data_IF_531796591034
#
_entry.id   IF_531796591034
#
_cell.length_a   1.000
_cell.length_b   1.000
_cell.length_c   1.000
_cell.angle_alpha   90.00
_cell.angle_beta   90.00
_cell.angle_gamma   90.00
#
_symmetry.space_group_name_H-M   'P 1'
#
loop_
_entity.id
_entity.type
_entity.pdbx_description
1 polymer ?
#
# COMPACT_ATOMS: atom_id res chain seq x y z
N UNK A 1 11.35 21.10 9.85
CA UNK A 1 10.86 19.83 8.89
C UNK A 1 11.54 20.16 7.54
N UNK A 2 10.53 21.56 6.98
CA UNK A 2 10.32 21.44 5.70
C UNK A 2 11.68 21.60 4.92
N UNK A 3 12.73 21.61 5.33
CA UNK A 3 13.87 21.94 4.61
C UNK A 3 14.82 20.99 4.23
N UNK A 4 14.27 19.58 4.82
CA UNK A 4 14.79 17.90 4.69
C UNK A 4 14.30 17.57 2.94
N UNK A 5 13.12 17.88 3.07
CA UNK A 5 13.06 17.40 1.40
C UNK A 5 12.56 17.97 0.62
N UNK A 6 13.16 19.46 0.54
CA UNK A 6 13.01 20.76 -0.19
C UNK A 6 14.15 19.99 -1.73
N UNK A 7 15.03 18.32 -0.96
CA UNK A 7 16.51 18.19 -1.73
C UNK A 7 15.48 16.74 -2.97
N UNK A 8 15.59 16.71 -3.81
CA UNK A 8 15.34 15.45 -4.62
C UNK A 8 16.16 14.52 -4.39
N UNK A 9 17.22 14.19 -3.94
CA UNK A 9 18.08 13.47 -3.43
C UNK A 9 17.40 12.46 -2.19
N UNK A 10 17.45 13.51 -1.02
CA UNK A 10 16.71 13.46 0.32
C UNK A 10 15.57 12.45 -0.02
N UNK A 11 14.39 13.25 -0.63
CA UNK A 11 13.15 13.24 -1.43
C UNK A 11 13.21 11.20 -1.58
N UNK A 12 14.50 11.39 -2.39
CA UNK A 12 14.63 9.73 -3.15
C UNK A 12 14.93 8.94 -2.16
N UNK A 13 15.99 9.63 -1.48
CA UNK A 13 16.31 8.58 0.04
C UNK A 13 15.13 8.12 0.62
N UNK A 14 14.31 9.05 0.67
CA UNK A 14 12.99 8.61 1.97
C UNK A 14 12.37 7.10 1.20
N UNK A 15 11.92 7.72 0.13
CA UNK A 15 11.27 7.15 -0.93
C UNK A 15 11.73 5.73 -1.19
N UNK A 16 13.26 5.77 -1.57
CA UNK A 16 13.77 4.12 -1.33
C UNK A 16 13.63 2.98 0.07
N UNK A 17 13.65 3.83 0.69
CA UNK A 17 13.43 3.39 2.39
C UNK A 17 12.14 2.65 2.26
N UNK A 18 11.19 2.87 1.59
CA UNK A 18 9.21 2.72 1.74
C UNK A 18 9.35 1.56 0.65
N UNK A 19 10.14 1.91 -0.36
CA UNK A 19 9.99 0.69 -1.48
C UNK A 19 11.06 -0.68 -0.76
N UNK A 20 12.10 -0.39 0.27
CA UNK A 20 12.60 -1.61 0.69
C UNK A 20 12.00 -1.81 1.37
N UNK A 21 11.26 -1.76 2.75
CA UNK A 21 10.14 -1.99 4.00
C UNK A 21 9.13 -2.72 2.77
N UNK A 22 8.41 -1.64 1.37
CA UNK A 22 7.63 -2.98 0.94
C UNK A 22 8.03 -4.08 0.44
N UNK A 23 9.24 -4.40 -0.27
CA UNK A 23 9.95 -5.15 -0.86
C UNK A 23 10.29 -6.23 0.30
N UNK A 24 11.03 -6.09 1.68
CA UNK A 24 11.55 -7.09 2.67
C UNK A 24 10.56 -7.54 3.35
N UNK A 25 9.38 -7.07 3.37
CA UNK A 25 8.62 -7.12 4.80
C UNK A 25 7.41 -7.35 4.67
N UNK A 26 6.57 -6.50 3.87
CA UNK A 26 5.00 -6.55 3.64
C UNK A 26 4.80 -7.29 2.74
N UNK A 27 5.09 -7.42 1.91
CA UNK A 27 4.45 -8.45 0.15
C UNK A 27 5.18 -9.40 -0.41
N UNK A 28 6.55 -9.67 -0.65
CA UNK A 28 7.31 -10.70 -1.55
C UNK A 28 7.85 -11.62 -0.47
N UNK A 29 8.09 -10.86 0.96
CA UNK A 29 9.23 -12.09 1.63
C UNK A 29 8.09 -13.52 1.89
N UNK A 30 8.52 -14.52 2.30
CA UNK A 30 8.16 -15.85 2.64
C UNK A 30 7.48 -15.92 3.28
N UNK A 31 7.12 -14.93 4.59
CA UNK A 31 6.30 -14.31 5.41
C UNK A 31 5.49 -13.87 4.78
N UNK A 32 5.28 -12.96 4.05
CA UNK A 32 4.44 -11.85 3.64
C UNK A 32 3.21 -12.28 2.82
N UNK A 33 2.36 -11.34 3.04
CA UNK A 33 0.65 -11.43 2.43
C UNK A 33 0.63 -11.48 0.87
N UNK A 34 1.72 -12.22 0.04
CA UNK A 34 1.49 -12.62 -1.33
C UNK A 34 2.17 -14.07 -1.33
N UNK A 35 2.94 -14.51 -0.35
CA UNK A 35 3.16 -15.64 -0.53
C UNK A 35 2.60 -16.96 -0.10
N UNK A 36 2.02 -16.13 1.14
CA UNK A 36 1.16 -17.14 2.19
C UNK A 36 -0.44 -17.16 1.88
N UNK A 37 -0.79 -15.87 1.98
CA UNK A 37 -1.83 -16.11 1.63
C UNK A 37 -2.45 -15.49 0.22
N UNK A 38 -1.91 -15.93 -0.83
CA UNK A 38 -2.25 -15.58 -1.87
C UNK A 38 -2.19 -16.73 -2.78
N UNK A 39 -0.63 -16.84 -2.89
CA UNK A 39 0.20 -18.38 -3.57
C UNK A 39 -0.62 -19.66 -3.09
N UNK A 40 -0.80 -19.85 -1.93
CA UNK A 40 -0.51 -21.29 -1.03
C UNK A 40 -2.51 -21.13 -0.72
N UNK A 41 -3.17 -20.36 -0.97
CA UNK A 41 -4.31 -20.48 -0.61
C UNK A 41 -5.43 -20.80 -1.21
N UNK A 42 -4.93 -21.40 -2.74
CA UNK A 42 -5.72 -21.74 -3.78
C UNK A 42 -6.11 -23.01 -3.42
N UNK A 43 -7.25 -23.97 -4.27
CA UNK A 43 -7.72 -24.71 -4.69
C UNK A 43 -6.47 -25.98 -6.08
N UNK A 44 -5.44 -24.98 -6.36
CA UNK A 44 -4.86 -25.56 -7.24
C UNK A 44 -3.38 -25.49 -6.61
N UNK A 45 -3.06 -24.41 -5.77
CA UNK A 45 -1.82 -24.46 -5.01
C UNK A 45 -1.53 -24.74 -3.63
N UNK A 46 -1.03 -25.68 -3.09
CA UNK A 46 -0.71 -25.80 -1.65
C UNK A 46 0.99 -26.05 -0.88
N UNK A 47 1.08 -25.91 0.08
CA UNK A 47 2.17 -26.42 0.34
C UNK A 47 2.28 -27.68 0.35
N UNK A 48 3.74 -28.68 0.06
CA UNK A 48 4.25 -30.05 0.53
C UNK A 48 3.59 -30.37 1.70
N UNK A 49 3.62 -31.67 2.02
CA UNK A 49 3.41 -32.57 2.95
C UNK A 49 4.56 -32.24 3.83
N UNK A 50 5.07 -31.78 5.12
CA UNK A 50 6.00 -31.36 5.96
C UNK A 50 6.53 -30.69 5.50
N UNK A 51 5.60 -29.56 4.78
CA UNK A 51 6.47 -27.78 5.18
C UNK A 51 5.33 -27.54 6.77
N UNK A 52 5.97 -26.35 6.95
CA UNK A 52 5.40 -25.72 8.42
C UNK A 52 3.72 -26.18 8.41
N UNK A 53 3.36 -26.76 9.88
CA UNK A 53 1.88 -27.78 9.33
C UNK A 53 0.81 -26.12 9.44
N UNK A 54 1.26 -24.84 9.76
CA UNK A 54 0.93 -23.84 9.88
C UNK A 54 0.40 -23.21 8.17
N UNK A 55 1.27 -23.34 6.74
CA UNK A 55 1.07 -23.14 5.70
C UNK A 55 0.15 -23.92 5.40
N UNK A 56 -0.32 -25.27 6.22
CA UNK A 56 -1.22 -26.43 5.31
C UNK A 56 -3.18 -25.81 5.29
N UNK A 57 -2.58 -25.15 6.77
CA UNK A 57 -4.23 -24.91 7.41
C UNK A 57 -5.04 -23.32 6.66
N UNK A 58 -4.09 -22.31 5.93
CA UNK A 58 -4.26 -21.33 5.06
C UNK A 58 -5.56 -22.40 3.91
N UNK A 59 -5.26 -23.30 3.15
CA UNK A 59 -5.67 -24.05 1.84
C UNK A 59 -7.05 -24.66 2.44
N UNK A 60 -6.92 -24.69 4.02
CA UNK A 60 -8.07 -25.93 4.44
C UNK A 60 -8.69 -24.90 5.27
N UNK A 61 -9.01 -23.29 5.20
CA UNK A 61 -9.77 -22.18 6.00
C UNK A 61 -9.34 -22.86 7.25
N UNK A 62 -8.72 -23.58 7.82
CA UNK A 62 -8.56 -23.61 9.44
C UNK A 62 -7.76 -22.40 10.24
N UNK A 63 -8.02 -21.66 9.73
CA UNK A 63 -7.53 -20.14 10.19
C UNK A 63 -8.02 -20.00 11.66
N UNK A 64 -8.67 -20.69 12.23
CA UNK A 64 -9.27 -20.65 14.00
C UNK A 64 -8.85 -21.87 14.77
N UNK A 65 -8.84 -22.57 14.41
CA UNK A 65 -8.39 -24.00 14.91
C UNK A 65 -7.57 -23.88 16.18
N UNK A 66 -8.21 -24.09 17.13
CA UNK A 66 -7.45 -23.36 18.40
C UNK A 66 -6.05 -24.06 18.68
N UNK A 67 -5.30 -24.84 17.75
CA UNK A 67 -3.98 -25.18 17.86
C UNK A 67 -3.14 -24.40 16.77
N UNK A 68 -3.47 -23.92 15.80
CA UNK A 68 -3.05 -23.30 14.43
C UNK A 68 -2.80 -22.16 15.55
N UNK A 69 -1.33 -21.81 14.97
CA UNK A 69 -0.77 -20.41 15.79
C UNK A 69 -0.47 -19.36 14.70
N UNK A 70 -1.24 -19.22 13.59
CA UNK A 70 -1.24 -18.58 12.51
C UNK A 70 -2.46 -17.55 12.53
N UNK A 71 -1.22 -16.84 12.63
CA UNK A 71 -2.20 -15.47 13.10
C UNK A 71 -1.69 -14.15 12.38
N UNK A 72 -1.64 -13.55 11.32
CA UNK A 72 -1.98 -12.60 10.42
C UNK A 72 -1.21 -11.25 10.95
N UNK A 73 -1.76 -11.14 12.08
CA UNK A 73 -0.84 -10.19 13.08
C UNK A 73 0.20 -10.24 13.60
N UNK A 74 0.55 -11.64 13.95
CA UNK A 74 1.35 -12.25 15.04
C UNK A 74 2.52 -11.75 14.46
N UNK A 75 3.25 -11.22 15.72
CA UNK A 75 4.61 -10.54 15.60
C UNK A 75 5.68 -11.81 15.72
N UNK A 76 5.15 -13.41 15.99
CA UNK A 76 5.89 -14.50 16.07
C UNK A 76 6.93 -15.02 14.96
N UNK A 77 7.55 -16.36 15.08
CA UNK A 77 8.04 -16.59 14.15
C UNK A 77 7.69 -17.39 13.23
N UNK A 78 6.09 -17.22 12.85
CA UNK A 78 5.77 -18.06 11.68
C UNK A 78 4.28 -17.09 11.64
N UNK A 79 4.12 -15.77 12.25
CA UNK A 79 3.21 -15.09 11.48
C UNK A 79 3.54 -14.28 10.22
N UNK A 80 2.28 -13.59 9.49
CA UNK A 80 2.19 -12.94 8.74
C UNK A 80 2.50 -11.47 9.11
N UNK A 81 3.84 -10.62 9.70
CA UNK A 81 3.65 -9.63 10.17
C UNK A 81 3.73 -8.81 9.40
N UNK A 82 3.10 -8.92 8.81
CA UNK A 82 2.30 -7.65 7.66
C UNK A 82 1.54 -6.21 7.92
N UNK A 83 0.84 -6.41 9.09
CA UNK A 83 0.06 -5.01 9.53
C UNK A 83 1.16 -4.06 9.79
N UNK A 84 2.16 -4.29 10.89
CA UNK A 84 2.91 -3.54 11.21
C UNK A 84 3.67 -2.74 9.84
N UNK A 85 4.31 -3.92 9.25
CA UNK A 85 4.91 -3.33 8.35
C UNK A 85 4.67 -2.76 7.01
N UNK A 86 2.92 -3.20 6.78
CA UNK A 86 2.17 -2.05 6.47
C UNK A 86 2.21 -0.76 6.53
N UNK A 87 1.97 -0.23 7.89
CA UNK A 87 1.64 0.98 8.61
C UNK A 87 3.15 1.37 8.37
N UNK A 88 4.15 0.80 8.86
CA UNK A 88 5.84 1.37 8.80
C UNK A 88 5.97 2.32 7.56
N UNK A 89 5.21 1.20 6.24
CA UNK A 89 5.45 1.98 4.45
C UNK A 89 4.38 3.42 4.53
N UNK A 90 3.15 2.94 5.09
CA UNK A 90 2.40 4.59 5.07
C UNK A 90 3.16 5.39 6.14
N UNK A 91 3.54 5.00 7.05
CA UNK A 91 4.20 6.29 7.81
C UNK A 91 5.70 7.26 7.22
N UNK A 92 6.22 6.18 6.76
CA UNK A 92 7.78 6.69 5.74
C UNK A 92 6.71 7.79 4.17
N UNK A 93 5.70 7.23 3.80
CA UNK A 93 4.96 7.70 3.55
C UNK A 93 4.35 8.99 3.35
N UNK A 94 3.66 9.11 3.98
CA UNK A 94 3.12 10.34 4.79
C UNK A 94 4.08 11.34 5.07
N UNK A 95 5.39 11.20 5.75
CA UNK A 95 6.64 12.24 5.80
C UNK A 95 6.65 12.64 4.73
N UNK A 96 7.16 11.75 3.73
CA UNK A 96 7.67 12.34 2.27
C UNK A 96 6.33 13.27 1.78
N UNK A 97 5.22 12.76 2.16
CA UNK A 97 4.06 13.74 1.28
C UNK A 97 3.78 14.76 2.19
N UNK A 98 3.33 14.97 3.30
CA UNK A 98 3.43 16.27 4.12
C UNK A 98 4.72 17.01 3.79
N UNK A 99 5.50 16.59 3.64
CA UNK A 99 7.18 17.49 3.06
C UNK A 99 7.14 18.11 1.54
N UNK A 100 6.54 17.51 1.04
CA UNK A 100 6.35 18.23 -0.83
C UNK A 100 5.11 18.69 -0.68
N UNK A 101 3.98 18.38 -0.21
CA UNK A 101 2.50 19.22 0.00
C UNK A 101 2.98 20.49 0.93
N UNK A 102 3.85 21.10 1.73
CA UNK A 102 3.91 22.61 1.67
C UNK A 102 4.92 23.35 0.85
N UNK A 103 5.01 22.23 -0.04
CA UNK A 103 5.78 23.63 -1.14
C UNK A 103 4.98 23.92 -2.36
N UNK A 104 5.65 24.75 -3.31
CA UNK A 104 5.17 25.59 -4.30
C UNK A 104 4.72 24.05 -5.13
N UNK A 105 5.60 22.93 -5.67
CA UNK A 105 5.74 21.81 -6.58
C UNK A 105 4.23 21.32 -6.26
N UNK A 106 3.50 21.12 -5.23
CA UNK A 106 2.62 20.92 -4.59
C UNK A 106 1.65 21.40 -4.99
N UNK A 107 1.27 22.90 -5.20
CA UNK A 107 0.15 23.71 -5.68
C UNK A 107 -0.07 23.79 -6.98
N UNK A 108 1.22 23.58 -7.72
CA UNK A 108 1.29 23.14 -9.19
C UNK A 108 0.17 22.04 -9.41
N UNK A 109 0.27 20.68 -8.89
CA UNK A 109 -0.30 19.55 -8.95
C UNK A 109 -1.76 19.59 -8.34
N UNK A 110 -2.29 20.52 -7.41
CA UNK A 110 -3.25 20.82 -6.52
C UNK A 110 -4.34 21.72 -7.61
N UNK A 111 -3.79 23.01 -8.45
CA UNK A 111 -4.41 23.83 -9.06
C UNK A 111 -4.63 22.91 -10.64
N UNK A 112 -3.94 21.63 -11.07
CA UNK A 112 -3.71 21.00 -12.43
C UNK A 112 -3.83 21.42 -13.44
N UNK A 113 -1.86 22.60 -13.21
CA UNK A 113 -1.02 23.09 -13.56
C UNK A 113 0.77 22.45 -13.48
N UNK A 114 1.12 23.05 -14.03
CA UNK A 114 2.24 22.40 -14.56
C UNK A 114 2.85 21.33 -15.47
N UNK A 115 4.09 20.80 -14.92
CA UNK A 115 4.66 19.48 -16.01
C UNK A 115 4.95 18.83 -15.07
N UNK A 116 5.24 17.24 -15.88
CA UNK A 116 6.04 16.29 -15.07
C UNK A 116 7.49 16.84 -14.72
N UNK A 117 7.75 16.95 -13.39
CA UNK A 117 9.13 17.00 -13.08
C UNK A 117 9.68 15.80 -12.07
N UNK A 118 11.13 15.63 -11.81
CA UNK A 118 11.28 14.39 -10.75
C UNK A 118 10.92 14.45 -9.38
N UNK A 119 10.54 15.71 -8.79
CA UNK A 119 10.03 16.08 -7.56
C UNK A 119 8.35 15.51 -7.62
N UNK A 120 7.66 15.78 -8.54
CA UNK A 120 6.43 15.50 -8.87
C UNK A 120 5.66 13.67 -8.93
N UNK A 121 7.29 13.67 -9.69
CA UNK A 121 7.07 11.88 -9.95
C UNK A 121 7.40 11.15 -8.49
N UNK A 122 8.25 11.51 -7.83
CA UNK A 122 8.85 11.40 -6.47
C UNK A 122 7.72 11.34 -5.19
N UNK A 123 6.69 12.70 -5.35
CA UNK A 123 5.57 12.72 -4.68
C UNK A 123 4.65 11.61 -5.53
N UNK A 124 4.39 11.46 -6.51
CA UNK A 124 2.98 10.45 -6.79
C UNK A 124 3.55 9.07 -6.95
N UNK A 125 5.14 8.91 -6.81
CA UNK A 125 5.18 7.16 -6.23
C UNK A 125 5.06 6.81 -5.01
N UNK A 126 5.26 8.03 -4.04
CA UNK A 126 5.13 7.70 -2.51
C UNK A 126 3.75 7.99 -2.36
N UNK A 127 2.48 8.71 -2.97
CA UNK A 127 1.43 8.68 -3.09
C UNK A 127 0.96 7.00 -3.42
N UNK A 128 1.29 6.66 -4.68
CA UNK A 128 0.86 4.90 -5.00
C UNK A 128 1.62 4.41 -4.04
N UNK A 129 2.57 4.34 -3.63
CA UNK A 129 2.79 3.27 -2.62
C UNK A 129 2.05 3.33 -1.03
N UNK A 130 2.04 4.39 -1.01
CA UNK A 130 0.99 4.78 0.25
C UNK A 130 -0.19 4.30 0.01
N UNK A 131 -0.84 4.24 -1.12
CA UNK A 131 -2.40 3.71 -1.91
C UNK A 131 -2.38 1.82 -1.87
N UNK A 132 -0.94 1.71 -2.42
CA UNK A 132 -0.69 0.49 -2.17
C UNK A 132 -1.22 -0.11 -0.83
N UNK A 133 -0.37 -0.03 -0.19
CA UNK A 133 -0.07 -0.55 1.76
C UNK A 133 -1.24 -0.41 2.05
N UNK A 134 -2.52 0.87 2.08
CA UNK A 134 -3.72 0.78 1.94
C UNK A 134 -4.27 -0.46 1.62
N UNK A 135 -4.70 -0.32 0.43
CA UNK A 135 -5.14 -1.22 -0.51
C UNK A 135 -5.27 -2.85 0.00
N UNK A 136 -3.65 -3.06 0.33
CA UNK A 136 -3.58 -4.29 0.90
C UNK A 136 -4.43 -4.78 2.61
N UNK A 137 -4.39 -3.50 3.29
CA UNK A 137 -4.88 -3.73 4.44
C UNK A 137 -6.30 -3.63 4.38
N UNK A 138 -6.90 -3.26 3.45
CA UNK A 138 -8.21 -3.33 3.52
C UNK A 138 -9.16 -4.21 2.64
N UNK A 139 -8.27 -5.39 2.20
CA UNK A 139 -8.26 -6.37 1.29
C UNK A 139 -8.33 -7.53 2.30
N UNK A 140 -7.73 -7.58 3.28
CA UNK A 140 -7.09 -8.40 4.46
C UNK A 140 -7.86 -8.22 5.79
N UNK A 141 -8.11 -7.07 5.86
CA UNK A 141 -8.79 -6.37 7.52
C UNK A 141 -10.02 -5.43 7.41
N UNK A 142 -10.35 -5.16 6.04
CA UNK A 142 -11.76 -4.44 5.75
C UNK A 142 -11.67 -2.81 6.81
N UNK A 143 -12.38 -2.40 7.36
CA UNK A 143 -12.25 -1.26 7.85
C UNK A 143 -11.09 -1.11 8.78
N UNK A 144 -10.22 -0.12 8.19
CA UNK A 144 -8.42 0.08 9.53
C UNK A 144 -8.58 1.21 10.17
N UNK A 145 -7.47 1.79 10.51
CA UNK A 145 -7.14 2.94 10.78
C UNK A 145 -6.75 4.05 9.94
N UNK A 146 -7.35 5.12 9.27
CA UNK A 146 -6.85 5.79 8.74
C UNK A 146 -6.26 7.48 9.24
N UNK A 147 -4.46 7.42 8.52
CA UNK A 147 -4.38 8.49 9.10
C UNK A 147 -3.16 8.93 8.54
N UNK A 148 -3.36 10.44 7.43
CA UNK A 148 -2.05 10.63 6.84
C UNK A 148 -1.04 11.40 7.42
N UNK A 149 -1.38 12.37 8.45
CA UNK A 149 -0.40 13.03 9.38
C UNK A 149 0.57 12.38 10.28
N UNK A 150 2.11 12.43 9.99
CA UNK A 150 2.47 11.71 10.56
C UNK A 150 2.76 11.81 12.47
N UNK A 151 3.10 10.80 12.74
CA UNK A 151 3.59 11.02 14.20
C UNK A 151 1.77 10.86 15.11
N UNK A 152 0.91 10.83 14.20
CA UNK A 152 -1.02 11.13 15.14
C UNK A 152 -1.15 9.80 14.90
N UNK A 153 -1.64 9.15 16.17
CA UNK A 153 -2.57 8.45 16.00
C UNK A 153 -4.13 8.64 15.39
N UNK A 154 -4.64 7.37 14.62
CA UNK A 154 -5.85 7.52 14.40
C UNK A 154 -6.82 7.09 15.75
N UNK A 155 -8.04 7.88 15.18
CA UNK A 155 -8.69 8.04 16.67
C UNK A 155 -9.61 6.90 16.63
N UNK A 156 -9.96 6.01 15.62
CA UNK A 156 -10.38 4.60 15.55
C UNK A 156 -10.04 4.36 13.89
N UNK A 157 -11.67 3.43 13.64
CA UNK A 157 -11.33 2.88 12.27
C UNK A 157 -12.25 3.54 11.03
N UNK A 158 -11.47 3.24 10.29
CA UNK A 158 -12.81 4.44 9.13
C UNK A 158 -12.74 3.61 8.56
N UNK A 159 -14.24 3.64 7.47
CA UNK A 159 -14.64 2.59 7.21
C UNK A 159 -14.18 2.63 5.55
N UNK A 160 -14.20 1.64 5.06
CA UNK A 160 -12.99 1.02 3.77
C UNK A 160 -13.63 1.81 2.63
N UNK A 161 -14.59 2.11 1.91
CA UNK A 161 -15.21 2.78 1.24
C UNK A 161 -14.45 4.23 0.95
N UNK A 162 -14.92 4.99 2.45
CA UNK A 162 -14.40 6.45 2.64
C UNK A 162 -12.47 6.19 1.82
N UNK A 163 -11.87 5.26 2.66
CA UNK A 163 -10.43 5.19 2.56
C UNK A 163 -10.30 5.01 0.84
N UNK A 164 -11.08 4.05 0.15
CA UNK A 164 -10.70 3.43 -0.89
C UNK A 164 -11.19 5.26 -2.25
N UNK A 165 -12.34 5.65 -1.63
CA UNK A 165 -12.68 7.16 -2.41
C UNK A 165 -11.11 8.28 -2.70
N UNK A 166 -11.02 8.12 -1.16
CA UNK A 166 -9.74 9.23 -0.56
C UNK A 166 -8.61 8.56 -1.76
N UNK A 167 -8.35 7.43 -1.61
CA UNK A 167 -6.78 6.55 -2.49
C UNK A 167 -7.24 7.26 -3.84
N UNK A 168 -8.47 6.51 -4.61
CA UNK A 168 -8.47 7.21 -6.03
C UNK A 168 -8.18 8.18 -6.56
N UNK A 169 -9.19 9.28 -5.57
CA UNK A 169 -8.92 10.39 -5.90
C UNK A 169 -7.63 11.23 -6.09
N UNK A 170 -6.74 10.75 -4.74
CA UNK A 170 -5.57 10.82 -4.45
C UNK A 170 -4.57 10.63 -6.00
N UNK A 171 -4.85 9.13 -5.92
CA UNK A 171 -3.87 8.65 -7.47
C UNK A 171 -4.30 9.38 -8.53
N UNK A 172 -5.92 10.05 -9.06
CA UNK A 172 -6.13 10.09 -10.43
C UNK A 172 -5.37 11.92 -10.17
N UNK A 173 -5.06 12.30 -8.87
CA UNK A 173 -4.56 13.59 -9.24
C UNK A 173 -2.90 13.92 -9.37
N UNK A 174 -2.48 12.51 -8.82
CA UNK A 174 -1.19 12.85 -9.18
C UNK A 174 -0.55 12.12 -10.34
N UNK A 175 -1.70 11.15 -10.77
CA UNK A 175 -1.20 10.62 -12.17
C UNK A 175 -0.42 11.11 -13.28
N UNK A 176 -1.53 12.26 -13.48
CA UNK A 176 -1.14 13.09 -14.94
C UNK A 176 0.75 13.65 -14.40
N UNK A 177 1.20 13.75 -13.64
CA UNK A 177 2.33 14.42 -13.06
C UNK A 177 3.49 13.34 -12.84
N UNK A 178 3.32 11.91 -13.04
CA UNK A 178 4.15 10.98 -12.88
C UNK A 178 4.62 10.07 -14.62
N UNK A 179 6.07 9.83 -14.41
CA UNK A 179 6.47 9.75 -15.65
C UNK A 179 6.21 7.88 -15.89
N UNK A 180 5.86 7.62 -17.33
CA UNK A 180 5.80 6.31 -17.65
C UNK A 180 6.94 5.65 -17.74
N UNK A 181 6.77 4.13 -17.44
CA UNK A 181 8.13 3.00 -17.63
C UNK A 181 8.75 3.32 -19.04
N UNK A 182 9.92 3.99 -18.84
CA UNK A 182 11.13 4.14 -19.38
C UNK A 182 11.39 5.50 -20.47
N UNK A 183 10.38 6.46 -19.35
CA UNK A 183 10.36 8.13 -19.64
C UNK A 183 11.39 8.60 -19.15
N UNK A 184 11.44 8.24 -18.05
CA UNK A 184 13.23 9.01 -17.31
C UNK A 184 13.89 7.66 -16.71
N UNK A 185 15.36 7.80 -16.37
CA UNK A 185 16.53 7.32 -15.70
C UNK A 185 15.77 6.78 -14.43
N UNK A 186 14.96 7.30 -14.07
CA UNK A 186 14.03 6.61 -12.23
C UNK A 186 13.02 5.77 -12.41
N UNK A 187 12.69 5.97 -13.95
CA UNK A 187 11.03 4.90 -14.01
C UNK A 187 11.48 3.93 -14.88
N UNK A 188 11.89 2.76 -13.98
CA UNK A 188 11.91 1.35 -14.03
C UNK A 188 10.83 0.59 -13.66
N UNK A 189 10.85 -0.87 -14.23
CA UNK A 189 9.98 -1.79 -13.53
C UNK A 189 9.60 -1.95 -12.29
N UNK A 190 10.72 -1.40 -11.67
CA UNK A 190 10.98 -1.67 -9.87
C UNK A 190 10.35 -0.80 -9.23
N UNK A 191 9.42 0.07 -9.71
CA UNK A 191 9.35 1.47 -9.30
C UNK A 191 7.57 1.79 -9.66
N UNK A 192 6.95 2.58 -9.14
CA UNK A 192 5.60 3.07 -9.12
C UNK A 192 5.15 3.77 -10.38
N UNK A 193 5.41 3.23 -11.56
CA UNK A 193 5.40 4.74 -12.56
C UNK A 193 3.93 4.97 -12.65
N UNK A 194 3.58 5.84 -13.52
CA UNK A 194 2.38 5.99 -13.95
C UNK A 194 1.98 4.75 -14.63
N UNK A 195 2.33 4.36 -15.53
CA UNK A 195 1.54 2.82 -16.42
C UNK A 195 0.90 2.11 -14.50
N UNK A 196 1.58 1.69 -13.63
CA UNK A 196 1.07 0.98 -12.41
C UNK A 196 0.13 1.73 -11.46
N UNK A 197 0.15 3.29 -11.32
CA UNK A 197 -1.08 3.81 -11.17
C UNK A 197 -2.22 3.69 -11.65
N UNK A 198 -2.09 3.67 -13.27
CA UNK A 198 -3.26 3.51 -14.18
C UNK A 198 -4.35 1.93 -13.63
N UNK A 199 -2.99 1.09 -13.81
CA UNK A 199 -3.72 -0.31 -13.49
C UNK A 199 -4.09 -0.30 -11.80
N UNK A 200 -3.32 0.64 -10.75
CA UNK A 200 -4.08 0.28 -9.21
C UNK A 200 -5.14 1.49 -9.02
N UNK A 201 -5.57 2.15 -9.82
CA UNK A 201 -7.01 3.27 -9.64
C UNK A 201 -7.88 2.28 -10.34
N UNK A 202 -7.76 1.17 -11.06
CA UNK A 202 -8.78 0.16 -11.99
C UNK A 202 -9.04 -0.76 -10.72
N UNK A 203 -7.33 -1.53 -10.00
CA UNK A 203 -7.50 -2.28 -9.49
C UNK A 203 -8.64 -1.88 -8.09
N UNK A 204 -8.27 -0.66 -7.64
CA UNK A 204 -9.10 0.06 -6.34
C UNK A 204 -10.26 -0.03 -6.87
N UNK A 205 -10.88 0.69 -7.77
CA UNK A 205 -12.64 0.92 -8.09
C UNK A 205 -12.98 -0.24 -8.60
N UNK A 206 -12.57 -1.79 -8.73
CA UNK A 206 -13.16 -3.24 -8.89
C UNK A 206 -13.36 -3.44 -7.29
N UNK A 207 -12.63 -3.16 -6.44
CA UNK A 207 -12.60 -3.13 -5.25
C UNK A 207 -13.78 -2.60 -4.43
N UNK A 208 -13.84 -1.16 -4.83
CA UNK A 208 -14.34 -0.29 -3.97
C UNK A 208 -16.32 -0.69 -4.48
N UNK A 209 -15.95 -0.61 -5.76
CA UNK A 209 -17.76 -1.31 -6.34
C UNK A 209 -18.01 -2.70 -5.99
N UNK A 210 -17.45 -3.45 -5.19
CA UNK A 210 -17.64 -5.22 -5.07
C UNK A 210 -18.00 -5.26 -3.99
N UNK A 211 -18.66 -6.51 -3.65
CA UNK A 211 -19.67 -6.63 -2.71
C UNK A 211 -19.37 -6.44 -1.22
N UNK A 212 -18.18 -7.01 -0.85
CA UNK A 212 -17.24 -7.10 0.47
C UNK A 212 -17.52 -5.48 0.93
N UNK A 213 -17.32 -4.45 0.11
CA UNK A 213 -17.38 -2.57 -0.05
C UNK A 213 -18.43 -2.19 0.45
N UNK A 214 -19.51 -2.77 -0.67
CA UNK A 214 -21.19 -2.43 -1.00
C UNK A 214 -21.83 -2.96 0.07
N UNK A 215 -21.57 -3.89 0.98
CA UNK A 215 -22.36 -5.27 1.75
C UNK A 215 -23.46 -4.18 2.74
N UNK A 216 -22.63 -2.97 3.46
CA UNK A 216 -23.95 -1.94 4.09
C UNK A 216 -25.16 -1.49 3.56
N UNK A 217 -25.01 -1.39 1.86
CA UNK A 217 -25.97 -0.59 1.31
C UNK A 217 -27.08 -2.25 0.81
N UNK A 218 -26.80 -3.09 0.91
CA UNK A 218 -27.78 -4.68 0.88
C UNK A 218 -28.93 -4.80 1.72
N UNK A 219 -28.81 -3.83 2.92
CA UNK A 219 -29.72 -3.95 4.37
C UNK A 219 -30.45 -2.68 4.30
N UNK A 220 -30.59 -1.84 3.47
CA UNK A 220 -31.61 -0.57 3.38
C UNK A 220 -32.31 -1.44 2.88
#
# INVERSE_FOLDING_TARGET
>A
PDFVFGDISTARGALMEAYEKWRAKAYVHANGLFYDLVVCGSDSERHPEGYDAQARHIPENLYYGGTSSFDINSAGNNGVNAWPALYSIIATCNTLCNAIEGTDTYKDIEAGTGSVTEMTDLYGQAVALRATAYHELLRFWGDVPHNLEPGVAAEGLTPRDQIYEYHINKLMQVEPYMYYLGENVGADASMMTRNYVDALIGRMCLYAGGYSTRRTDLGA
#
